data_IF_118162977329
#
_entry.id   IF_118162977329
#
_cell.length_a   1.000
_cell.length_b   1.000
_cell.length_c   1.000
_cell.angle_alpha   90.00
_cell.angle_beta   90.00
_cell.angle_gamma   90.00
#
_symmetry.space_group_name_H-M   'P 1'
#
loop_
_entity.id
_entity.type
_entity.pdbx_description
1 polymer ?
#
# COMPACT_ATOMS: atom_id res chain seq x y z
N UNK A 1 -8.12 33.27 43.90
CA UNK A 1 -8.72 32.19 42.75
C UNK A 1 -8.56 30.82 42.79
N UNK A 2 -9.21 29.88 43.40
CA UNK A 2 -9.05 28.02 43.67
C UNK A 2 -8.98 27.55 42.22
N UNK A 3 -7.50 27.00 41.85
CA UNK A 3 -7.41 26.23 40.83
C UNK A 3 -8.11 25.34 40.71
N UNK A 4 -9.00 25.44 39.58
CA UNK A 4 -9.84 24.46 39.36
C UNK A 4 -8.36 23.00 38.52
N UNK A 5 -8.83 21.48 39.14
CA UNK A 5 -7.98 21.14 38.87
C UNK A 5 -8.15 21.38 37.27
N UNK A 6 -7.88 21.19 36.17
CA UNK A 6 -7.81 21.04 34.48
C UNK A 6 -8.26 19.52 34.23
N UNK A 7 -8.20 18.62 34.91
CA UNK A 7 -8.39 17.33 34.56
C UNK A 7 -9.66 16.96 34.37
N UNK A 8 -10.22 17.79 35.34
CA UNK A 8 -11.81 17.09 35.99
C UNK A 8 -12.80 17.41 34.63
N UNK A 9 -11.90 18.81 33.87
CA UNK A 9 -12.67 19.04 32.40
C UNK A 9 -12.71 18.24 31.73
N UNK A 10 -11.30 17.80 31.75
CA UNK A 10 -11.17 16.74 30.74
C UNK A 10 -11.85 15.35 30.42
N UNK A 11 -12.41 14.76 32.11
CA UNK A 11 -12.76 13.64 32.41
C UNK A 11 -14.22 13.84 32.15
N UNK A 12 -14.82 14.76 32.97
CA UNK A 12 -15.86 15.12 33.22
C UNK A 12 -17.05 14.81 31.29
N UNK A 13 -16.57 15.83 30.23
CA UNK A 13 -16.79 15.40 28.98
C UNK A 13 -17.16 13.83 28.92
N UNK A 14 -15.75 13.04 28.92
CA UNK A 14 -15.88 11.99 28.69
C UNK A 14 -16.74 11.02 29.31
N UNK A 15 -17.07 11.24 30.90
CA UNK A 15 -17.81 10.19 31.48
C UNK A 15 -19.18 10.60 31.09
N UNK A 16 -19.56 11.60 30.81
CA UNK A 16 -20.82 12.27 30.54
C UNK A 16 -20.95 12.06 29.13
N UNK A 17 -20.46 11.50 27.87
CA UNK A 17 -20.15 11.02 26.95
C UNK A 17 -20.65 9.58 27.17
N UNK A 18 -19.88 9.12 27.76
CA UNK A 18 -20.10 7.36 28.18
C UNK A 18 -21.09 7.17 28.62
N UNK A 19 -21.45 7.98 29.50
CA UNK A 19 -23.10 7.48 30.46
C UNK A 19 -24.39 7.81 29.38
N UNK A 20 -23.79 8.83 28.13
CA UNK A 20 -25.50 8.99 27.35
C UNK A 20 -25.14 7.99 26.62
N UNK A 21 -24.12 7.62 25.91
CA UNK A 21 -23.70 6.58 25.21
C UNK A 21 -24.38 5.27 25.79
N UNK A 22 -24.37 4.79 26.96
CA UNK A 22 -24.51 3.92 27.26
C UNK A 22 -26.12 4.08 28.03
N UNK A 23 -26.51 4.89 28.19
CA UNK A 23 -28.17 5.20 28.22
C UNK A 23 -29.03 4.83 26.77
N UNK A 24 -28.61 5.65 25.56
CA UNK A 24 -28.62 5.20 24.27
C UNK A 24 -28.57 3.97 23.93
N UNK A 25 -27.49 2.72 23.97
CA UNK A 25 -27.49 1.85 23.68
C UNK A 25 -28.25 0.73 24.80
N UNK A 26 -28.96 1.32 25.72
CA UNK A 26 -29.44 0.61 26.66
C UNK A 26 -31.28 0.75 26.75
N UNK A 27 -31.77 1.87 26.75
CA UNK A 27 -32.84 2.72 26.27
C UNK A 27 -33.19 2.33 24.24
N UNK A 28 -32.20 2.08 23.55
CA UNK A 28 -32.73 1.84 22.47
C UNK A 28 -33.44 2.48 21.54
N UNK A 29 -33.49 4.34 21.73
CA UNK A 29 -34.41 5.17 21.73
C UNK A 29 -34.33 5.32 19.85
N UNK A 30 -34.12 4.24 19.08
CA UNK A 30 -34.14 4.08 17.44
C UNK A 30 -34.91 2.86 17.54
N UNK A 31 -35.45 2.18 18.19
CA UNK A 31 -36.69 1.17 18.05
C UNK A 31 -37.90 1.46 17.53
N UNK A 32 -38.48 2.56 17.73
CA UNK A 32 -39.78 3.51 17.27
C UNK A 32 -39.44 3.36 15.71
N UNK A 33 -38.39 3.88 15.34
CA UNK A 33 -37.86 4.53 14.11
C UNK A 33 -37.35 2.99 13.43
N UNK A 34 -36.86 2.08 13.64
CA UNK A 34 -36.61 0.97 12.99
C UNK A 34 -37.60 0.50 11.81
N UNK A 35 -38.51 1.19 10.81
CA UNK A 35 -39.06 0.13 9.82
C UNK A 35 -38.52 -0.81 9.79
N UNK A 36 -39.37 -2.22 9.24
CA UNK A 36 -38.74 -3.64 8.94
C UNK A 36 -38.07 -3.84 8.11
N UNK A 37 -36.53 -2.71 7.65
CA UNK A 37 -35.38 -3.32 6.69
C UNK A 37 -34.90 -4.65 6.66
N UNK A 38 -35.39 -5.42 5.68
CA UNK A 38 -34.62 -6.41 5.54
C UNK A 38 -33.15 -6.50 6.17
N UNK A 39 -32.71 -7.66 6.86
CA UNK A 39 -30.93 -7.46 7.20
C UNK A 39 -30.33 -7.65 6.00
N UNK A 40 -29.39 -6.49 5.50
CA UNK A 40 -28.38 -6.18 4.67
C UNK A 40 -27.35 -7.34 4.92
N UNK A 41 -27.31 -8.22 3.75
CA UNK A 41 -26.61 -9.28 3.60
C UNK A 41 -24.92 -8.68 2.56
N UNK A 42 -23.95 -9.01 3.02
CA UNK A 42 -23.17 -8.57 2.29
C UNK A 42 -21.78 -9.84 2.37
N UNK A 43 -20.95 -10.21 1.82
CA UNK A 43 -20.16 -11.18 1.26
C UNK A 43 -19.02 -10.87 0.65
N UNK A 44 -17.83 -10.96 1.46
CA UNK A 44 -16.82 -10.65 0.35
C UNK A 44 -15.65 -11.50 0.50
N UNK A 45 -15.21 -11.92 -0.79
CA UNK A 45 -14.13 -12.59 -1.07
C UNK A 45 -12.37 -11.95 -0.84
N UNK A 46 -12.26 -12.71 0.55
CA UNK A 46 -11.09 -11.88 0.53
C UNK A 46 -9.55 -12.72 -0.35
N UNK A 47 -9.76 -14.09 0.01
CA UNK A 47 -8.97 -14.64 -0.84
C UNK A 47 -8.95 -16.15 -1.65
N UNK A 48 -8.57 -15.96 -3.25
CA UNK A 48 -8.73 -17.21 -3.78
C UNK A 48 -7.13 -18.62 -3.81
N UNK A 49 -7.82 -19.06 -3.75
CA UNK A 49 -6.58 -20.38 -4.19
C UNK A 49 -6.90 -21.96 -4.85
N UNK A 50 -6.34 -21.70 -6.04
CA UNK A 50 -6.24 -22.66 -6.95
C UNK A 50 -5.04 -23.69 -7.21
N UNK A 51 -6.00 -25.04 -6.75
CA UNK A 51 -4.49 -26.20 -6.58
C UNK A 51 -5.42 -27.11 -7.05
N UNK A 52 -4.41 -28.51 -7.19
CA UNK A 52 -5.01 -29.80 -7.96
C UNK A 52 -5.95 -30.44 -7.51
N UNK A 53 -6.77 -29.58 -6.15
CA UNK A 53 -8.40 -30.51 -5.09
C UNK A 53 -9.07 -29.14 -5.49
N UNK A 54 -8.97 -28.55 -6.19
CA UNK A 54 -10.23 -27.57 -6.43
C UNK A 54 -9.91 -26.10 -6.48
N UNK A 55 -10.86 -25.07 -6.23
CA UNK A 55 -10.93 -23.75 -5.59
C UNK A 55 -11.49 -23.40 -4.44
N UNK A 56 -10.37 -22.84 -3.61
CA UNK A 56 -10.92 -22.37 -2.09
C UNK A 56 -10.95 -20.94 -1.99
N UNK A 57 -11.78 -20.46 -1.74
CA UNK A 57 -11.83 -19.00 -1.30
C UNK A 57 -12.43 -18.24 -0.30
N UNK A 58 -11.39 -17.53 0.56
CA UNK A 58 -11.45 -17.52 1.86
C UNK A 58 -12.69 -16.12 1.79
N UNK A 59 -14.21 -16.51 2.12
CA UNK A 59 -15.00 -15.05 2.72
C UNK A 59 -15.00 -14.73 3.97
N UNK A 60 -15.38 -13.45 3.78
CA UNK A 60 -15.94 -12.33 5.11
C UNK A 60 -17.37 -12.20 5.20
N UNK A 61 -18.20 -12.47 5.95
CA UNK A 61 -19.78 -12.02 5.67
C UNK A 61 -19.62 -10.35 7.09
N UNK A 62 -20.20 -9.20 6.06
CA UNK A 62 -20.21 -8.05 6.63
C UNK A 62 -21.60 -7.69 6.49
N UNK A 63 -22.74 -8.23 6.85
CA UNK A 63 -23.85 -7.91 6.79
C UNK A 63 -24.15 -7.47 7.94
N UNK A 64 -25.32 -7.17 8.05
CA UNK A 64 -25.85 -6.61 9.44
C UNK A 64 -26.05 -7.99 10.00
N UNK A 65 -26.48 -9.07 9.58
CA UNK A 65 -26.87 -9.80 11.09
C UNK A 65 -26.29 -11.30 10.26
N UNK A 66 -26.05 -12.39 11.08
CA UNK A 66 -25.50 -13.88 10.92
C UNK A 66 -26.14 -14.40 9.45
N UNK A 67 -25.62 -14.74 8.72
CA UNK A 67 -25.92 -15.46 7.33
C UNK A 67 -25.23 -17.11 7.34
N UNK A 68 -25.96 -17.80 6.33
CA UNK A 68 -25.59 -18.84 6.10
C UNK A 68 -25.45 -19.23 4.93
N UNK A 69 -24.19 -19.72 4.21
CA UNK A 69 -24.02 -19.87 2.61
C UNK A 69 -24.68 -21.04 2.27
N UNK A 70 -25.80 -21.50 1.75
CA UNK A 70 -26.62 -22.13 1.55
C UNK A 70 -26.05 -23.37 0.38
N UNK A 71 -25.74 -22.74 -0.62
CA UNK A 71 -25.61 -23.17 -2.21
C UNK A 71 -23.94 -22.01 -2.53
N UNK A 72 -23.48 -23.00 -3.65
CA UNK A 72 -22.19 -22.50 -4.59
C UNK A 72 -22.84 -23.01 -5.96
N UNK A 73 -22.16 -22.28 -6.61
CA UNK A 73 -22.26 -21.90 -8.25
C UNK A 73 -20.89 -21.88 -8.90
N UNK A 74 -20.42 -22.76 -9.64
CA UNK A 74 -18.69 -22.26 -10.99
C UNK A 74 -19.43 -22.26 -12.14
N UNK A 75 -19.41 -21.35 -12.69
CA UNK A 75 -19.62 -21.31 -14.34
C UNK A 75 -21.58 -21.89 -13.97
N UNK A 76 -22.05 -21.18 -13.57
CA UNK A 76 -23.89 -21.57 -13.32
C UNK A 76 -24.13 -22.50 -13.12
N UNK A 77 -23.30 -23.91 -12.79
CA UNK A 77 -23.55 -25.15 -12.17
C UNK A 77 -23.41 -25.19 -10.78
N UNK A 78 -24.58 -25.90 -10.28
CA UNK A 78 -24.19 -26.22 -8.60
C UNK A 78 -23.38 -27.28 -8.18
N UNK A 79 -22.43 -26.66 -7.38
CA UNK A 79 -21.16 -27.59 -7.25
C UNK A 79 -21.26 -27.88 -5.49
N UNK A 80 -21.07 -29.19 -4.86
CA UNK A 80 -20.78 -29.79 -3.51
C UNK A 80 -19.54 -28.53 -3.07
N UNK A 81 -19.66 -27.98 -1.51
CA UNK A 81 -18.68 -27.30 -1.26
C UNK A 81 -18.64 -28.09 0.65
N UNK A 82 -17.50 -27.61 1.28
CA UNK A 82 -17.37 -27.24 2.17
C UNK A 82 -16.85 -25.58 2.99
N UNK A 83 -17.61 -25.70 4.41
CA UNK A 83 -17.23 -24.51 4.90
C UNK A 83 -16.28 -25.10 6.16
N UNK A 84 -15.39 -24.20 6.54
CA UNK A 84 -14.69 -24.12 7.43
C UNK A 84 -14.37 -22.74 7.89
N UNK A 85 -14.61 -22.40 9.37
CA UNK A 85 -15.78 -23.34 10.28
C UNK A 85 -16.59 -23.30 9.56
N UNK A 86 -17.48 -24.54 10.01
CA UNK A 86 -18.74 -24.71 9.69
C UNK A 86 -19.86 -23.79 10.52
N UNK A 87 -20.99 -23.64 10.18
CA UNK A 87 -22.73 -22.93 10.66
C UNK A 87 -22.65 -21.86 9.94
N UNK A 88 -23.36 -21.16 10.90
CA UNK A 88 -23.67 -19.88 10.43
C UNK A 88 -22.26 -18.88 10.20
N UNK A 89 -22.08 -17.77 9.35
CA UNK A 89 -21.49 -16.72 9.41
C UNK A 89 -21.90 -15.63 10.17
N UNK A 90 -21.17 -14.69 11.77
CA UNK A 90 -20.88 -14.13 12.39
C UNK A 90 -21.08 -13.59 11.38
N UNK A 91 -21.57 -11.77 11.88
CA UNK A 91 -20.91 -10.55 11.23
C UNK A 91 -18.96 -10.50 11.72
N UNK A 92 -18.49 -10.04 10.56
CA UNK A 92 -17.07 -10.22 10.56
C UNK A 92 -16.13 -11.61 10.65
N UNK A 93 -16.94 -12.23 10.98
CA UNK A 93 -16.49 -13.74 10.57
C UNK A 93 -15.73 -14.24 9.41
N UNK A 94 -15.16 -14.92 9.13
CA UNK A 94 -14.41 -15.45 8.17
C UNK A 94 -14.68 -16.97 8.39
N UNK A 95 -14.84 -17.42 6.88
CA UNK A 95 -14.95 -18.94 6.57
C UNK A 95 -13.78 -19.43 5.30
N UNK A 96 -13.83 -20.52 5.46
CA UNK A 96 -12.91 -20.97 4.12
C UNK A 96 -14.04 -21.97 3.23
N UNK A 97 -14.59 -21.41 2.10
CA UNK A 97 -15.06 -22.43 1.19
C UNK A 97 -14.57 -23.17 -0.01
N UNK A 98 -14.39 -24.30 -0.02
CA UNK A 98 -13.77 -25.15 -0.39
C UNK A 98 -14.41 -25.90 -1.24
N UNK A 99 -13.97 -26.08 -2.68
CA UNK A 99 -14.93 -27.00 -3.92
C UNK A 99 -14.25 -27.60 -4.73
N UNK A 100 -14.17 -29.09 -4.87
CA UNK A 100 -13.66 -29.89 -5.37
C UNK A 100 -14.39 -29.74 -6.92
N UNK A 101 -13.30 -28.72 -7.65
CA UNK A 101 -13.94 -28.22 -9.29
C UNK A 101 -12.40 -27.89 -9.71
N UNK A 102 -12.43 -29.20 -11.33
CA UNK A 102 -11.79 -29.43 -11.83
C UNK A 102 -11.63 -28.19 -12.71
N UNK A 103 -11.12 -27.18 -12.44
CA UNK A 103 -10.74 -25.67 -13.29
C UNK A 103 -9.96 -26.17 -14.64
N UNK A 104 -9.67 -25.26 -15.40
CA UNK A 104 -8.52 -25.04 -16.53
C UNK A 104 -7.95 -24.45 -16.24
N UNK A 105 -6.73 -24.19 -16.34
CA UNK A 105 -5.24 -23.50 -16.32
C UNK A 105 -5.81 -21.86 -17.78
N UNK A 106 -5.69 -21.03 -17.54
CA UNK A 106 -6.03 -20.01 -18.30
C UNK A 106 -7.80 -19.55 -18.82
N UNK A 107 -8.73 -20.32 -18.16
CA UNK A 107 -9.87 -19.81 -17.93
C UNK A 107 -10.61 -19.02 -17.15
N UNK A 108 -11.48 -18.28 -17.24
CA UNK A 108 -12.09 -17.39 -16.18
C UNK A 108 -12.96 -18.09 -16.29
N UNK A 109 -13.35 -17.97 -14.51
CA UNK A 109 -14.55 -18.77 -14.04
C UNK A 109 -15.33 -17.69 -13.30
N UNK A 110 -16.70 -17.65 -12.96
CA UNK A 110 -17.85 -17.54 -12.12
C UNK A 110 -18.02 -17.75 -11.14
N UNK A 111 -17.63 -18.03 -9.86
CA UNK A 111 -18.30 -18.36 -8.71
C UNK A 111 -19.43 -17.38 -8.02
N UNK A 112 -20.70 -17.75 -8.21
CA UNK A 112 -21.61 -17.57 -7.26
C UNK A 112 -21.82 -18.39 -5.94
N UNK A 113 -22.06 -17.29 -4.76
CA UNK A 113 -22.09 -17.99 -3.47
C UNK A 113 -23.58 -17.43 -2.93
N UNK A 114 -24.40 -18.19 -2.94
CA UNK A 114 -25.96 -18.24 -2.56
C UNK A 114 -26.01 -18.45 -0.99
N UNK A 115 -26.59 -17.32 -0.81
CA UNK A 115 -27.56 -17.62 0.72
C UNK A 115 -28.44 -17.98 0.90
N UNK A 116 -29.16 -18.79 2.32
CA UNK A 116 -30.15 -19.03 2.68
C UNK A 116 -31.39 -18.55 2.71
N UNK A 117 -31.18 -17.01 2.33
CA UNK A 117 -32.20 -15.96 2.05
C UNK A 117 -32.27 -15.94 0.42
N UNK A 118 -31.36 -16.68 -0.38
CA UNK A 118 -31.49 -16.85 -1.84
C UNK A 118 -30.29 -15.62 -2.30
N UNK A 119 -30.04 -14.51 -1.27
CA UNK A 119 -29.26 -13.16 -2.04
C UNK A 119 -28.03 -14.10 -2.68
N UNK A 120 -27.45 -13.68 -3.64
CA UNK A 120 -26.54 -13.84 -4.37
C UNK A 120 -24.76 -12.96 -4.47
N UNK A 121 -24.00 -13.48 -4.25
CA UNK A 121 -22.47 -12.74 -4.39
C UNK A 121 -21.72 -13.96 -4.92
N UNK A 122 -21.61 -12.83 -6.20
CA UNK A 122 -20.26 -13.35 -6.99
C UNK A 122 -18.80 -12.96 -7.24
N UNK A 123 -18.26 -13.50 -7.70
CA UNK A 123 -16.67 -13.70 -7.19
C UNK A 123 -16.24 -13.91 -8.95
N UNK A 124 -15.22 -13.35 -9.71
CA UNK A 124 -14.95 -13.66 -10.55
C UNK A 124 -13.14 -14.16 -10.84
N UNK A 125 -13.03 -15.23 -11.27
CA UNK A 125 -11.55 -15.51 -11.45
C UNK A 125 -11.04 -15.30 -12.97
N UNK A 126 -10.84 -14.17 -13.18
CA UNK A 126 -10.63 -13.78 -14.80
C UNK A 126 -9.69 -14.98 -15.22
N UNK A 127 -8.46 -15.11 -14.84
CA UNK A 127 -7.57 -16.31 -15.52
C UNK A 127 -6.99 -17.16 -13.71
N UNK A 128 -7.52 -18.64 -14.47
CA UNK A 128 -7.29 -19.26 -13.20
C UNK A 128 -5.73 -19.77 -13.63
N UNK A 129 -5.05 -19.96 -12.56
CA UNK A 129 -3.77 -20.48 -12.66
C UNK A 129 -3.60 -20.79 -10.92
N UNK A 130 -2.82 -21.90 -11.02
CA UNK A 130 -2.28 -22.70 -9.52
C UNK A 130 -1.55 -21.46 -9.23
N UNK A 131 -2.16 -21.26 -7.82
CA UNK A 131 -1.59 -20.68 -6.88
C UNK A 131 -0.20 -21.01 -6.19
N UNK A 132 0.32 -20.26 -6.15
CA UNK A 132 2.17 -20.41 -5.88
C UNK A 132 1.94 -20.76 -4.50
N UNK A 133 2.56 -21.94 -4.32
CA UNK A 133 2.50 -23.26 -3.46
C UNK A 133 4.13 -22.44 -2.58
N UNK A 134 3.97 -22.15 -1.23
CA UNK A 134 5.58 -21.92 -0.79
C UNK A 134 6.68 -22.63 -1.11
N UNK A 135 7.79 -22.59 -1.99
CA UNK A 135 8.88 -23.63 -2.03
C UNK A 135 10.09 -22.93 -1.45
N UNK A 136 11.03 -23.37 -1.40
CA UNK A 136 12.46 -22.45 -1.38
C UNK A 136 12.58 -21.96 -2.96
N UNK A 137 12.31 -22.74 -3.72
CA UNK A 137 12.94 -22.31 -5.58
C UNK A 137 12.08 -20.95 -5.75
N UNK A 138 10.84 -20.86 -5.40
CA UNK A 138 9.73 -19.46 -5.59
C UNK A 138 10.21 -18.55 -4.60
N UNK A 139 10.76 -18.95 -3.07
CA UNK A 139 10.62 -17.63 -2.51
C UNK A 139 12.31 -17.03 -3.08
N UNK A 140 13.69 -18.30 -3.23
CA UNK A 140 14.32 -17.21 -4.04
C UNK A 140 14.12 -16.50 -5.32
N UNK A 141 13.12 -16.96 -6.08
CA UNK A 141 12.50 -15.98 -7.44
C UNK A 141 12.26 -15.08 -7.26
N UNK A 142 11.35 -14.96 -6.16
CA UNK A 142 10.93 -13.63 -5.75
C UNK A 142 11.54 -12.46 -4.83
N UNK A 143 12.92 -13.12 -4.23
CA UNK A 143 13.65 -12.33 -3.64
C UNK A 143 14.32 -11.54 -4.86
N UNK A 144 15.07 -12.47 -5.59
CA UNK A 144 15.35 -12.11 -6.76
C UNK A 144 14.92 -11.33 -7.49
N UNK A 145 13.61 -11.47 -7.92
CA UNK A 145 12.54 -10.69 -8.14
C UNK A 145 12.49 -9.11 -7.52
N UNK A 146 12.46 -9.27 -6.18
CA UNK A 146 12.36 -7.83 -5.24
C UNK A 146 13.85 -7.26 -5.10
N UNK A 147 15.21 -8.09 -5.92
CA UNK A 147 16.52 -7.58 -5.12
C UNK A 147 16.69 -6.60 -6.64
N UNK A 148 16.42 -6.86 -8.05
CA UNK A 148 15.71 -6.73 -8.93
C UNK A 148 15.66 -5.20 -8.97
N UNK A 149 13.89 -5.58 -8.31
CA UNK A 149 13.37 -3.88 -8.65
C UNK A 149 13.85 -2.43 -7.00
N UNK A 150 14.36 -3.18 -6.11
CA UNK A 150 14.85 -2.43 -5.31
C UNK A 150 15.91 -2.02 -5.06
N UNK A 151 16.82 -2.83 -5.02
CA UNK A 151 18.49 -2.89 -4.48
C UNK A 151 19.00 -2.23 -5.78
N UNK A 152 19.14 -3.35 -6.71
CA UNK A 152 20.01 -2.88 -7.74
C UNK A 152 19.07 -1.27 -8.18
N UNK A 153 18.46 -0.97 -8.93
CA UNK A 153 18.08 0.45 -9.45
C UNK A 153 18.01 1.42 -8.22
N UNK A 154 17.97 1.77 -6.97
CA UNK A 154 18.60 2.33 -5.97
C UNK A 154 20.14 2.68 -6.25
N UNK A 155 20.52 1.39 -6.11
CA UNK A 155 22.08 1.09 -6.12
C UNK A 155 22.90 1.98 -7.43
N UNK A 156 22.08 1.93 -8.66
CA UNK A 156 22.51 2.70 -9.63
C UNK A 156 22.33 4.22 -9.77
N UNK A 157 21.39 4.31 -9.19
CA UNK A 157 20.82 5.54 -8.55
C UNK A 157 21.89 6.66 -8.27
N UNK A 158 22.69 5.98 -6.86
CA UNK A 158 23.17 6.37 -5.85
C UNK A 158 24.98 6.15 -6.63
N UNK A 159 24.66 5.36 -7.79
CA UNK A 159 26.24 5.41 -8.63
C UNK A 159 26.63 6.77 -9.11
N UNK A 160 25.63 7.77 -9.70
CA UNK A 160 25.80 9.10 -10.04
C UNK A 160 26.10 10.25 -8.73
N UNK A 161 26.63 9.38 -7.98
CA UNK A 161 26.97 10.36 -6.98
C UNK A 161 28.18 11.24 -7.29
N UNK A 162 29.02 10.55 -7.90
CA UNK A 162 30.51 11.47 -8.60
C UNK A 162 30.10 12.91 -9.46
N UNK A 163 29.17 11.86 -10.24
CA UNK A 163 28.28 13.36 -11.42
C UNK A 163 27.38 13.91 -10.21
N UNK A 164 26.97 14.02 -9.60
CA UNK A 164 26.05 14.98 -8.55
C UNK A 164 27.14 15.75 -7.93
N UNK A 165 28.20 15.45 -7.56
CA UNK A 165 29.19 16.11 -7.12
C UNK A 165 30.36 17.37 -7.98
N UNK A 166 29.82 16.91 -9.67
CA UNK A 166 30.16 18.09 -10.59
C UNK A 166 28.87 18.64 -11.40
N UNK A 167 27.83 18.75 -10.57
CA UNK A 167 26.52 19.48 -10.94
C UNK A 167 26.59 20.59 -10.58
N UNK A 168 26.11 21.81 -11.20
CA UNK A 168 25.65 22.88 -11.10
C UNK A 168 25.30 23.15 -10.35
N UNK A 169 25.16 24.68 -9.30
CA UNK A 169 23.72 24.99 -8.45
C UNK A 169 22.35 24.33 -9.17
N UNK A 170 22.23 25.13 -10.69
CA UNK A 170 20.88 25.37 -11.04
C UNK A 170 20.79 23.51 -12.14
N UNK A 171 21.74 22.81 -12.15
CA UNK A 171 21.58 21.35 -12.62
C UNK A 171 20.83 20.99 -11.06
N UNK A 172 21.91 20.67 -9.40
CA UNK A 172 21.62 20.42 -8.63
C UNK A 172 19.55 20.55 -8.08
N UNK A 173 19.52 21.53 -8.45
CA UNK A 173 18.04 22.05 -8.56
C UNK A 173 17.05 21.58 -9.17
N UNK A 174 17.18 21.38 -10.51
CA UNK A 174 16.59 20.61 -11.75
C UNK A 174 16.63 19.13 -10.79
N UNK A 175 17.42 18.40 -10.72
CA UNK A 175 17.30 17.07 -10.70
C UNK A 175 16.39 16.53 -9.17
N UNK A 176 16.80 17.67 -8.59
CA UNK A 176 15.87 17.38 -6.99
C UNK A 176 14.31 18.08 -7.28
N UNK A 177 14.09 18.60 -8.00
CA UNK A 177 12.44 19.29 -8.56
C UNK A 177 12.11 17.94 -9.57
N UNK A 178 12.84 17.74 -10.32
CA UNK A 178 12.86 16.58 -10.78
C UNK A 178 11.85 15.04 -10.08
N UNK A 179 12.69 15.04 -9.16
CA UNK A 179 12.38 13.92 -8.40
C UNK A 179 11.15 14.15 -7.26
N UNK A 180 11.04 15.25 -7.19
CA UNK A 180 10.16 15.91 -6.61
C UNK A 180 8.65 16.03 -7.36
N UNK A 181 8.79 15.82 -8.71
CA UNK A 181 7.70 15.66 -9.55
C UNK A 181 6.97 14.56 -9.30
N UNK A 182 8.15 12.78 -9.58
CA UNK A 182 7.93 11.91 -9.97
C UNK A 182 7.41 11.42 -8.54
N UNK A 183 7.71 11.75 -7.51
CA UNK A 183 7.37 11.53 -6.39
C UNK A 183 5.79 11.74 -6.36
N UNK A 184 5.18 12.93 -6.24
CA UNK A 184 4.17 13.42 -6.07
C UNK A 184 3.54 12.87 -7.30
N UNK A 185 3.37 12.37 -8.82
CA UNK A 185 2.74 11.11 -9.66
C UNK A 185 2.35 9.58 -8.34
N UNK A 186 3.95 9.74 -8.07
CA UNK A 186 3.34 8.15 -7.08
C UNK A 186 2.88 8.47 -5.97
N UNK A 187 2.99 9.17 -5.59
CA UNK A 187 1.59 9.54 -4.17
C UNK A 187 0.35 9.55 -4.92
N UNK A 188 -0.02 10.28 -5.82
CA UNK A 188 -1.24 10.13 -6.11
C UNK A 188 -1.75 8.95 -6.84
N UNK A 189 -1.03 8.44 -7.48
CA UNK A 189 -0.82 6.87 -7.85
C UNK A 189 -1.08 5.93 -7.02
N UNK A 190 -0.45 5.82 -6.23
CA UNK A 190 -0.16 4.71 -4.90
C UNK A 190 -1.93 5.26 -3.75
N UNK A 191 -2.07 6.33 -3.76
CA UNK A 191 -3.68 6.75 -2.96
C UNK A 191 -4.85 6.31 -3.97
N UNK A 192 -4.62 6.34 -4.71
CA UNK A 192 -5.67 5.78 -6.30
C UNK A 192 -5.85 4.37 -5.96
N UNK A 193 -4.45 3.76 -6.13
CA UNK A 193 -4.51 2.00 -6.12
C UNK A 193 -4.59 1.62 -4.92
N UNK A 194 -4.29 2.42 -3.77
CA UNK A 194 -5.28 1.94 -2.34
C UNK A 194 -6.80 2.24 -2.34
N UNK A 195 -7.03 3.08 -2.61
CA UNK A 195 -8.94 3.30 -3.09
C UNK A 195 -9.29 2.51 -3.56
N UNK A 196 -8.63 2.14 -4.86
CA UNK A 196 -9.64 0.83 -5.46
C UNK A 196 -9.50 -0.60 -4.81
N UNK A 197 -8.05 -0.47 -4.10
CA UNK A 197 -7.97 -1.84 -3.65
C UNK A 197 -9.08 -1.68 -2.00
N UNK A 198 -9.49 -0.64 -1.54
CA UNK A 198 -10.43 -0.22 -0.40
C UNK A 198 -12.01 -0.53 -0.91
N UNK A 199 -11.83 -0.24 -2.01
CA UNK A 199 -13.37 -1.17 -2.77
C UNK A 199 -13.48 -2.30 -2.63
N UNK A 200 -12.75 -3.48 -2.60
CA UNK A 200 -12.85 -4.92 -2.53
C UNK A 200 -12.82 -5.17 -0.83
N UNK A 201 -12.12 -4.31 0.09
CA UNK A 201 -12.28 -4.54 1.09
C UNK A 201 -13.88 -4.95 1.63
N UNK A 202 -14.37 -5.42 2.70
CA UNK A 202 -15.74 -5.42 3.49
C UNK A 202 -15.74 -4.09 4.35
N UNK A 203 -17.07 -3.83 4.02
CA UNK A 203 -17.70 -2.17 4.06
C UNK A 203 -17.46 -1.87 5.72
N UNK A 204 -17.86 -2.47 6.63
CA UNK A 204 -17.39 -2.30 7.87
C UNK A 204 -16.07 -1.76 8.34
N UNK A 205 -15.30 -2.09 7.43
CA UNK A 205 -13.61 -1.16 7.74
C UNK A 205 -13.27 0.15 7.31
N UNK A 206 -14.73 0.45 6.76
CA UNK A 206 -14.73 1.94 6.22
C UNK A 206 -13.15 1.87 5.05
N UNK A 207 -13.32 0.99 4.04
CA UNK A 207 -11.95 1.23 3.59
C UNK A 207 -10.82 2.53 3.06
N UNK A 208 -11.83 3.24 2.54
CA UNK A 208 -11.34 5.14 1.93
C UNK A 208 -10.79 5.27 3.16
N UNK A 209 -11.42 5.45 4.12
CA UNK A 209 -11.00 6.20 5.19
C UNK A 209 -9.80 5.43 5.98
N UNK A 210 -9.55 4.41 5.99
CA UNK A 210 -8.63 3.33 6.81
C UNK A 210 -7.36 4.07 5.50
N UNK A 211 -7.54 4.05 4.20
CA UNK A 211 -6.52 4.54 3.24
C UNK A 211 -5.72 6.33 3.98
N UNK A 212 -6.60 6.91 4.08
CA UNK A 212 -6.55 8.12 4.27
C UNK A 212 -5.24 8.10 5.93
N UNK A 213 -6.03 7.82 6.98
CA UNK A 213 -5.58 7.80 8.35
C UNK A 213 -4.59 6.83 8.52
N UNK A 214 -4.33 5.75 7.48
CA UNK A 214 -2.85 4.99 8.23
C UNK A 214 -1.58 6.24 7.08
N UNK A 215 -2.01 6.76 5.90
CA UNK A 215 -1.07 7.68 4.90
C UNK A 215 -0.46 8.53 5.93
N UNK A 216 -2.04 9.26 6.83
CA UNK A 216 -1.67 10.40 7.59
C UNK A 216 -0.58 10.07 8.81
N UNK A 217 -0.93 9.18 9.58
CA UNK A 217 -0.48 8.27 10.49
C UNK A 217 0.90 7.94 10.41
N UNK A 218 1.16 7.77 9.02
CA UNK A 218 2.49 6.51 8.68
C UNK A 218 3.53 8.35 7.89
N UNK A 219 2.93 8.81 7.87
CA UNK A 219 3.63 10.47 7.42
C UNK A 219 3.77 11.16 8.71
N UNK A 220 3.33 11.00 9.54
CA UNK A 220 3.60 12.12 10.97
C UNK A 220 4.93 10.95 11.46
N UNK A 221 4.54 9.77 11.91
CA UNK A 221 5.33 8.78 12.71
C UNK A 221 6.76 9.49 12.01
N UNK A 222 6.78 8.59 10.86
CA UNK A 222 7.79 8.50 10.37
C UNK A 222 9.04 10.29 10.16
N UNK A 223 8.01 11.10 9.92
CA UNK A 223 8.33 12.47 9.85
C UNK A 223 8.52 13.56 11.63
N UNK A 224 7.95 12.58 12.50
CA UNK A 224 8.55 13.15 13.84
C UNK A 224 9.58 12.05 13.89
N UNK A 225 9.67 10.93 14.06
CA UNK A 225 11.21 9.88 14.34
C UNK A 225 12.22 10.54 12.91
N UNK A 226 11.71 11.64 12.53
CA UNK A 226 12.85 12.72 11.75
C UNK A 226 13.33 13.81 12.31
N UNK A 227 12.45 14.30 13.62
CA UNK A 227 13.11 15.55 14.46
C UNK A 227 12.91 14.99 16.01
N UNK A 228 13.15 13.62 16.06
CA UNK A 228 13.49 13.63 18.04
C UNK A 228 14.72 14.56 18.35
N UNK A 229 15.63 14.81 17.78
CA UNK A 229 17.13 15.62 18.02
C UNK A 229 16.34 17.04 18.20
N UNK A 230 14.79 17.86 17.82
CA UNK A 230 14.15 19.22 17.90
C UNK A 230 14.88 19.55 16.38
N UNK A 231 15.46 19.21 15.85
CA UNK A 231 16.00 20.02 14.50
C UNK A 231 15.57 18.91 13.22
N UNK A 232 15.77 19.64 12.21
CA UNK A 232 15.38 18.90 10.46
C UNK A 232 16.92 17.71 10.50
N UNK A 233 16.67 16.83 9.42
CA UNK A 233 17.96 16.08 9.16
C UNK A 233 18.40 16.70 8.64
N UNK A 234 19.66 16.49 8.33
CA UNK A 234 20.77 16.71 7.41
C UNK A 234 22.26 16.04 6.91
N UNK A 235 22.53 16.37 5.67
CA UNK A 235 23.56 15.24 5.47
C UNK A 235 23.34 13.76 5.71
N UNK A 236 24.33 12.92 6.07
CA UNK A 236 23.74 11.27 6.31
C UNK A 236 22.27 11.10 7.11
N UNK A 237 22.11 11.76 7.97
CA UNK A 237 20.86 11.59 8.81
C UNK A 237 20.08 11.41 7.46
N UNK A 238 19.51 12.82 7.12
CA UNK A 238 18.86 13.23 6.03
C UNK A 238 18.75 11.84 5.02
N UNK A 239 19.93 11.50 4.73
CA UNK A 239 19.79 10.55 3.30
C UNK A 239 19.40 9.14 4.01
N UNK A 240 19.37 8.68 5.51
CA UNK A 240 18.74 7.74 6.13
C UNK A 240 17.24 8.10 6.12
N UNK A 241 16.85 8.86 6.18
CA UNK A 241 15.55 8.91 6.38
C UNK A 241 14.83 9.07 5.41
N UNK A 242 15.13 9.63 4.17
CA UNK A 242 15.41 9.01 2.74
C UNK A 242 14.85 7.97 2.29
N UNK A 243 16.39 7.02 2.63
CA UNK A 243 16.21 5.57 2.50
C UNK A 243 15.12 5.03 2.83
N UNK A 244 15.35 5.17 4.50
CA UNK A 244 13.76 4.61 5.21
C UNK A 244 12.32 4.68 4.39
N UNK A 245 11.97 6.41 4.17
CA UNK A 245 10.62 6.69 3.40
C UNK A 245 10.86 5.51 2.12
N UNK A 246 11.62 5.68 1.66
CA UNK A 246 11.64 4.66 -0.03
C UNK A 246 11.71 3.47 0.43
N UNK A 247 12.34 3.11 1.09
CA UNK A 247 12.30 1.13 1.70
C UNK A 247 10.79 1.23 2.16
N UNK A 248 10.14 2.02 2.83
CA UNK A 248 8.96 1.92 3.30
C UNK A 248 7.72 1.73 2.05
N UNK A 249 7.92 2.41 1.01
CA UNK A 249 7.39 2.50 -0.19
C UNK A 249 7.97 1.41 -1.03
N UNK A 250 8.78 0.88 -1.25
CA UNK A 250 9.15 -0.05 -1.77
C UNK A 250 8.86 -2.13 -1.56
N UNK A 251 8.34 -1.52 -0.06
CA UNK A 251 7.40 -2.55 0.34
C UNK A 251 6.06 -2.81 -0.73
N UNK A 252 5.23 -1.87 -0.67
CA UNK A 252 4.57 -1.52 -1.37
C UNK A 252 4.31 -2.15 -2.10
N UNK A 253 5.60 -1.76 -3.68
CA UNK A 253 6.04 -2.36 -4.95
C UNK A 253 5.81 -3.15 -4.95
N UNK A 254 6.66 -4.28 -4.25
CA UNK A 254 7.25 -5.17 -4.23
C UNK A 254 5.93 -6.41 -3.74
N UNK A 255 4.81 -5.97 -2.67
CA UNK A 255 3.68 -6.47 -2.53
C UNK A 255 2.29 -6.70 -3.90
N UNK A 256 3.11 -5.20 -5.09
CA UNK A 256 2.13 -5.04 -6.00
C UNK A 256 2.69 -6.14 -6.87
N UNK A 257 3.72 -6.28 -7.32
CA UNK A 257 4.71 -7.15 -8.32
C UNK A 257 4.24 -8.43 -7.56
N UNK A 258 4.17 -8.74 -6.42
CA UNK A 258 4.55 -10.33 -6.13
C UNK A 258 2.93 -10.60 -6.66
N UNK A 259 1.68 -10.01 -5.78
CA UNK A 259 0.37 -10.00 -6.23
C UNK A 259 -0.28 -10.22 -7.89
N UNK A 260 0.10 -9.47 -8.49
CA UNK A 260 0.28 -9.75 -10.05
C UNK A 260 0.96 -11.53 -10.65
N UNK A 261 2.30 -11.70 -10.28
CA UNK A 261 2.35 -12.78 -10.30
C UNK A 261 1.88 -14.00 -10.22
N UNK A 262 1.66 -13.82 -8.89
CA UNK A 262 0.80 -15.16 -8.21
C UNK A 262 -0.65 -15.03 -8.77
N UNK A 263 -1.62 -14.09 -9.27
CA UNK A 263 -2.74 -14.03 -9.56
C UNK A 263 -2.63 -14.51 -11.52
N UNK A 264 -1.66 -14.38 -12.33
CA UNK A 264 -0.83 -14.80 -13.66
C UNK A 264 -1.16 -13.42 -14.23
N UNK A 265 -1.27 -12.69 -13.72
CA UNK A 265 -0.57 -11.09 -14.76
C UNK A 265 0.27 -11.11 -14.62
N UNK A 266 1.26 -11.71 -15.53
CA UNK A 266 2.76 -11.94 -15.75
C UNK A 266 2.94 -10.36 -16.53
N UNK A 267 2.22 -10.20 -17.46
CA UNK A 267 2.21 -8.77 -18.37
C UNK A 267 2.06 -7.82 -17.58
N UNK A 268 1.42 -7.70 -16.59
CA UNK A 268 1.48 -6.08 -15.60
C UNK A 268 2.35 -6.55 -14.88
N UNK A 269 2.78 -7.54 -13.81
CA UNK A 269 4.29 -7.82 -13.25
C UNK A 269 5.02 -7.11 -13.95
N UNK A 270 5.48 -7.83 -14.71
CA UNK A 270 6.62 -7.09 -15.73
C UNK A 270 6.53 -5.96 -16.23
N UNK A 271 5.43 -5.20 -16.52
CA UNK A 271 5.51 -3.95 -16.75
C UNK A 271 5.63 -3.10 -15.21
N UNK A 272 5.10 -3.72 -14.25
CA UNK A 272 5.41 -3.06 -12.77
C UNK A 272 6.86 -3.01 -12.88
N UNK A 273 7.68 -4.18 -12.98
CA UNK A 273 9.10 -4.15 -12.71
C UNK A 273 9.62 -3.51 -13.30
N UNK A 274 9.32 -2.86 -14.78
CA UNK A 274 9.68 -1.57 -15.39
C UNK A 274 9.84 -0.52 -15.22
N UNK A 275 8.71 0.16 -14.64
CA UNK A 275 8.31 1.16 -14.25
C UNK A 275 8.51 1.64 -12.92
N UNK A 276 8.45 0.66 -11.71
CA UNK A 276 9.27 0.70 -10.75
C UNK A 276 11.02 0.67 -10.67
N UNK A 277 11.42 0.41 -11.38
CA UNK A 277 13.18 -0.07 -12.12
C UNK A 277 13.52 1.78 -12.05
N UNK A 278 12.82 2.30 -13.22
CA UNK A 278 12.85 3.56 -13.74
C UNK A 278 12.87 4.44 -12.58
N UNK A 279 11.61 4.60 -11.82
CA UNK A 279 11.86 6.05 -10.63
C UNK A 279 12.52 4.96 -9.78
N UNK A 280 13.07 4.07 -9.31
CA UNK A 280 13.67 3.54 -8.24
C UNK A 280 15.18 4.37 -8.37
N UNK A 281 15.75 4.32 -9.40
CA UNK A 281 17.08 5.18 -10.04
C UNK A 281 17.18 6.57 -9.78
N UNK A 282 16.03 7.29 -9.66
CA UNK A 282 15.67 8.72 -9.54
C UNK A 282 15.39 9.11 -8.39
N UNK A 283 15.16 7.74 -7.21
CA UNK A 283 15.37 8.05 -5.86
C UNK A 283 16.79 7.82 -5.13
N UNK A 284 17.17 6.76 -5.82
CA UNK A 284 18.55 6.39 -5.45
C UNK A 284 19.81 7.76 -5.72
N UNK A 285 19.25 8.60 -6.98
CA UNK A 285 20.13 9.63 -6.73
C UNK A 285 19.09 10.85 -5.73
N UNK A 286 18.36 11.14 -5.26
CA UNK A 286 17.21 12.04 -3.92
C UNK A 286 17.99 11.32 -3.18
N UNK A 287 19.01 10.17 -2.78
CA UNK A 287 19.58 9.93 -1.76
C UNK A 287 20.62 10.53 -1.28
N UNK A 288 21.40 10.06 -2.56
CA UNK A 288 22.93 10.36 -2.68
C UNK A 288 22.60 12.08 -2.70
N UNK A 289 21.28 13.09 -2.78
CA UNK A 289 21.79 14.37 -3.05
C UNK A 289 22.77 15.10 -1.64
N UNK A 290 22.37 14.89 -0.62
CA UNK A 290 22.23 15.10 0.53
C UNK A 290 23.78 14.68 1.06
N UNK A 291 24.25 14.13 0.25
CA UNK A 291 25.73 13.61 0.61
C UNK A 291 27.13 13.90 -0.24
N UNK A 292 26.44 15.22 -1.27
CA UNK A 292 27.12 15.81 -2.10
C UNK A 292 28.87 16.47 -1.65
N UNK A 293 28.23 16.93 0.07
CA UNK A 293 29.09 18.06 0.42
C UNK A 293 29.71 17.48 1.44
N UNK A 294 29.63 16.04 1.75
CA UNK A 294 29.90 15.06 2.48
C UNK A 294 31.34 13.71 1.63
N UNK A 295 31.90 13.27 2.35
CA UNK A 295 32.68 12.33 2.08
C UNK A 295 32.94 10.97 2.86
N UNK A 296 30.63 10.38 2.72
CA UNK A 296 30.68 9.01 3.06
C UNK A 296 31.49 7.98 2.56
N UNK A 297 31.41 7.23 3.95
CA UNK A 297 32.43 5.84 3.66
C UNK A 297 31.77 4.34 3.07
N UNK A 298 31.94 4.02 1.81
CA UNK A 298 31.65 3.21 1.26
C UNK A 298 30.56 2.19 1.84
N UNK A 299 30.47 1.88 3.04
CA UNK A 299 29.65 1.02 3.89
C UNK A 299 28.63 1.93 4.15
N UNK A 300 28.58 2.99 4.41
CA UNK A 300 27.26 4.25 4.46
C UNK A 300 26.44 3.97 3.27
N UNK A 301 26.93 3.94 1.64
CA UNK A 301 26.11 3.49 1.02
C UNK A 301 25.75 2.55 0.48
N UNK A 302 26.36 1.65 0.79
CA UNK A 302 25.74 0.35 1.23
C UNK A 302 24.27 -0.03 1.72
N UNK A 303 24.97 0.66 3.09
CA UNK A 303 23.64 1.04 3.98
C UNK A 303 22.26 1.63 3.51
N UNK A 304 22.42 2.34 3.23
CA UNK A 304 21.62 3.15 2.45
C UNK A 304 20.62 2.44 1.00
N UNK A 305 21.47 1.67 0.08
CA UNK A 305 21.43 0.81 -0.65
C UNK A 305 20.20 -0.19 0.13
N UNK A 306 20.49 -1.19 1.09
CA UNK A 306 19.69 -2.24 1.45
C UNK A 306 18.53 -1.22 2.26
N UNK A 307 19.06 -0.53 2.53
CA UNK A 307 17.77 0.77 3.66
C UNK A 307 16.41 0.51 2.49
N UNK A 308 16.70 1.03 1.60
CA UNK A 308 16.28 1.72 0.91
C UNK A 308 15.46 0.44 -0.51
N UNK A 309 16.43 -0.65 -0.28
CA UNK A 309 15.74 -1.70 -1.95
C UNK A 309 15.72 -3.50 -1.25
N UNK A 310 15.72 -3.34 0.40
CA UNK A 310 15.52 -4.38 0.70
C UNK A 310 13.92 -5.12 1.17
N UNK A 311 13.39 -3.83 1.72
CA UNK A 311 12.35 -4.15 1.77
C UNK A 311 10.81 -4.39 0.40
N UNK A 312 11.47 -4.20 -0.61
CA UNK A 312 10.84 -4.88 -1.86
C UNK A 312 10.78 -6.30 -1.69
N UNK A 313 11.72 -6.66 -1.44
CA UNK A 313 12.23 -8.50 -0.98
C UNK A 313 10.95 -9.00 -0.14
N UNK A 314 10.77 -8.64 0.99
CA UNK A 314 9.56 -8.78 1.86
C UNK A 314 8.09 -8.89 0.93
N UNK A 315 7.98 -7.46 0.37
CA UNK A 315 6.85 -6.96 -0.38
C UNK A 315 6.44 -7.95 -1.11
N UNK A 316 7.41 -8.57 -2.36
CA UNK A 316 7.21 -9.45 -3.23
C UNK A 316 6.94 -10.72 -2.92
N UNK A 317 7.19 -11.36 -1.51
CA UNK A 317 6.59 -12.64 -0.74
C UNK A 317 5.63 -12.64 -0.33
N UNK A 318 5.14 -11.51 0.82
CA UNK A 318 4.07 -10.66 1.17
C UNK A 318 2.87 -10.75 -0.14
N UNK A 319 3.22 -10.15 -1.39
CA UNK A 319 2.46 -10.38 -2.35
C UNK A 319 2.11 -11.52 -3.32
N UNK A 320 3.29 -12.32 -2.98
CA UNK A 320 3.14 -13.52 -3.73
C UNK A 320 2.35 -14.76 -3.55
N UNK A 321 2.61 -14.75 -1.67
CA UNK A 321 1.90 -16.25 -0.69
C UNK A 321 0.94 -15.72 -0.18
N UNK A 322 1.02 -14.25 0.15
CA UNK A 322 -0.49 -13.58 1.41
C UNK A 322 -1.35 -12.87 1.13
N UNK A 323 -1.40 -12.49 0.05
CA UNK A 323 -2.17 -11.03 -0.38
C UNK A 323 -3.46 -11.48 -0.21
N UNK A 324 -4.07 -10.51 0.31
CA UNK A 324 -4.97 -9.72 0.50
C UNK A 324 -5.66 -8.32 0.19
N UNK A 325 -7.09 -8.05 -0.54
CA UNK A 325 -7.14 -6.54 -0.35
C UNK A 325 -7.37 -5.60 0.79
N UNK A 326 -7.05 -6.16 2.43
CA UNK A 326 -6.79 -5.40 3.24
C UNK A 326 -5.39 -5.81 3.39
N UNK A 327 -4.68 -6.59 2.99
CA UNK A 327 -2.88 -6.12 3.43
C UNK A 327 -2.44 -5.05 2.15
N UNK A 328 -2.73 -5.38 0.96
CA UNK A 328 -2.91 -4.57 -0.33
C UNK A 328 -3.16 -2.54 0.35
N UNK A 329 -4.46 -2.25 0.64
CA UNK A 329 -5.17 -0.92 1.52
C UNK A 329 -3.45 -0.26 2.31
N UNK A 330 -3.70 -1.62 3.37
CA UNK A 330 -2.31 -0.84 4.23
C UNK A 330 -1.23 -0.59 3.74
N UNK A 331 -0.37 -1.61 2.77
CA UNK A 331 1.06 -1.34 2.96
C UNK A 331 0.72 -0.42 1.43
N UNK A 332 0.34 0.26 0.84
CA UNK A 332 -0.01 0.66 -0.64
C UNK A 332 -0.09 2.20 0.50
N UNK A 333 -0.88 2.05 1.79
CA UNK A 333 -1.47 3.10 2.33
C UNK A 333 -0.01 3.66 3.30
N UNK A 334 0.60 2.91 3.84
CA UNK A 334 1.75 2.87 4.63
C UNK A 334 2.87 3.40 2.99
N UNK A 335 2.66 3.08 2.23
CA UNK A 335 3.99 3.48 1.30
C UNK A 335 3.47 4.98 0.89
N UNK A 336 2.20 5.07 0.41
CA UNK A 336 2.12 6.50 0.45
C UNK A 336 2.34 7.58 1.06
N UNK A 337 1.84 7.54 2.61
CA UNK A 337 2.71 8.01 3.63
C UNK A 337 4.26 8.29 3.73
N UNK A 338 4.78 6.88 3.69
CA UNK A 338 6.36 7.47 3.39
C UNK A 338 6.68 8.13 1.98
N UNK A 339 5.72 7.84 1.14
CA UNK A 339 6.54 8.90 0.14
C UNK A 339 6.17 10.42 0.57
N UNK A 340 5.08 10.77 0.37
CA UNK A 340 4.50 12.12 1.47
C UNK A 340 5.32 13.02 1.95
N UNK A 341 5.95 11.69 3.05
CA UNK A 341 7.44 12.31 4.07
C UNK A 341 8.43 12.27 3.66
N UNK A 342 9.23 11.61 2.24
CA UNK A 342 10.00 12.10 1.27
C UNK A 342 10.15 13.30 0.46
N UNK A 343 8.40 13.30 -0.11
CA UNK A 343 8.64 14.64 -1.05
C UNK A 343 8.75 15.80 0.06
N UNK A 344 8.38 15.71 1.30
CA UNK A 344 8.42 17.07 2.25
C UNK A 344 9.90 17.28 2.92
N UNK A 345 10.48 15.84 2.96
CA UNK A 345 12.36 16.06 3.13
C UNK A 345 13.08 16.77 2.10
N UNK A 346 12.68 16.46 0.77
CA UNK A 346 13.39 16.82 -0.12
C UNK A 346 13.52 18.05 -0.88
N UNK A 347 11.58 18.11 -0.73
CA UNK A 347 11.48 19.86 -0.98
C UNK A 347 12.12 20.85 0.36
N UNK A 348 12.36 20.57 1.90
CA UNK A 348 13.11 21.08 2.66
C UNK A 348 14.50 21.60 2.38
N UNK A 349 14.86 20.16 1.49
CA UNK A 349 16.18 20.26 1.23
C UNK A 349 16.86 21.39 0.30
N UNK A 350 16.07 21.45 -0.57
CA UNK A 350 15.32 22.10 -1.98
C UNK A 350 15.39 23.33 -1.69
N UNK A 351 14.77 23.72 -0.71
CA UNK A 351 14.85 25.17 0.03
C UNK A 351 15.52 25.56 0.23
N UNK A 352 16.44 24.86 1.44
CA UNK A 352 17.68 25.64 2.33
C UNK A 352 18.82 25.50 1.43
N UNK A 353 18.87 24.55 0.20
CA UNK A 353 20.14 24.99 -0.58
C UNK A 353 19.96 25.91 -1.66
N UNK A 354 18.67 26.35 -2.03
CA UNK A 354 18.30 27.27 -2.81
C UNK A 354 18.65 29.00 -2.00
N UNK A 355 17.96 28.71 -0.73
CA UNK A 355 18.53 29.97 0.24
C UNK A 355 19.61 30.45 0.33
N UNK A 356 20.60 29.34 0.79
CA UNK A 356 22.18 29.32 1.24
C UNK A 356 22.64 29.77 -0.35
N UNK A 357 22.33 29.67 -1.46
CA UNK A 357 22.64 30.14 -2.88
C UNK A 357 22.25 31.81 -2.99
N UNK A 358 21.15 32.47 -1.96
CA UNK A 358 20.56 33.57 -2.28
C UNK A 358 19.30 33.54 -3.28
N UNK A 359 18.96 32.34 -3.57
CA UNK A 359 17.73 32.09 -4.60
C UNK A 359 16.60 32.18 -3.80
N UNK A 360 15.29 31.78 -5.00
CA UNK A 360 14.17 31.17 -4.93
C UNK A 360 14.23 29.79 -5.01
N UNK A 361 13.56 28.52 -4.34
CA UNK A 361 13.27 27.49 -4.67
C UNK A 361 12.52 27.44 -5.82
N UNK A 362 10.93 28.15 -5.86
CA UNK A 362 10.30 28.09 -7.20
C UNK A 362 10.88 29.17 -8.28
N UNK A 363 11.43 28.24 -9.38
CA UNK A 363 12.37 28.60 -10.26
C UNK A 363 12.06 28.32 -11.61
N UNK A 364 12.50 28.50 -12.93
CA UNK A 364 11.94 28.09 -14.24
C UNK A 364 12.78 27.07 -14.00
N UNK A 365 13.82 26.31 -13.63
CA UNK A 365 14.58 25.53 -13.39
C UNK A 365 13.59 24.17 -12.78
N UNK A 366 13.39 25.01 -11.48
CA UNK A 366 12.42 23.62 -10.62
C UNK A 366 11.12 23.45 -10.98
N UNK A 367 10.69 24.50 -11.96
CA UNK A 367 9.07 24.04 -12.47
C UNK A 367 9.74 23.04 -13.83
N UNK A 368 10.63 23.24 -14.82
CA UNK A 368 10.96 22.34 -15.78
C UNK A 368 11.12 21.24 -15.37
N UNK A 369 11.88 20.89 -13.65
CA UNK A 369 12.24 19.90 -13.13
C UNK A 369 10.93 19.04 -12.93
N UNK A 370 10.33 19.58 -12.02
CA UNK A 370 9.00 19.24 -11.55
C UNK A 370 7.88 18.65 -12.60
N UNK A 371 7.89 19.37 -13.76
CA UNK A 371 7.16 19.41 -14.64
C UNK A 371 7.58 18.03 -15.55
N UNK A 372 9.03 17.90 -15.87
CA UNK A 372 9.51 16.53 -16.76
C UNK A 372 9.18 15.29 -15.69
N UNK A 373 9.60 15.71 -14.10
CA UNK A 373 9.36 14.40 -13.41
C UNK A 373 8.20 13.64 -13.43
N UNK A 374 6.92 14.65 -13.58
CA UNK A 374 5.36 14.48 -13.84
C UNK A 374 4.80 13.67 -15.48
N UNK A 375 5.55 14.43 -16.15
CA UNK A 375 5.97 13.65 -17.53
C UNK A 375 6.41 12.49 -17.42
N UNK A 376 7.73 12.30 -16.86
CA UNK A 376 8.10 10.92 -17.26
C UNK A 376 7.30 9.99 -16.38
N UNK A 377 6.95 9.92 -15.03
CA UNK A 377 5.79 9.24 -14.37
C UNK A 377 4.48 9.05 -15.26
N UNK A 378 4.20 9.76 -15.52
CA UNK A 378 2.75 9.66 -16.73
C UNK A 378 2.72 9.02 -17.77
N UNK A 379 4.33 9.02 -18.77
CA UNK A 379 4.61 8.22 -19.70
C UNK A 379 5.07 7.05 -19.49
N UNK A 380 5.69 6.54 -18.28
CA UNK A 380 5.92 5.52 -17.39
C UNK A 380 4.37 4.81 -17.44
N UNK A 381 3.43 5.52 -16.43
CA UNK A 381 2.10 4.65 -15.78
C UNK A 381 1.15 4.70 -17.73
N UNK A 382 1.27 5.19 -18.78
CA UNK A 382 0.95 4.87 -19.39
C UNK A 382 1.34 3.59 -20.60
N UNK A 383 1.86 3.41 -19.96
CA UNK A 383 3.35 2.38 -20.61
C UNK A 383 2.85 0.92 -20.06
N UNK A 384 2.28 0.79 -18.90
CA UNK A 384 1.86 0.19 -17.98
C UNK A 384 0.58 -0.46 -18.40
N UNK A 385 -0.30 0.43 -18.68
CA UNK A 385 -2.13 0.19 -18.69
C UNK A 385 -2.54 -0.08 -20.03
N UNK A 386 -1.31 -0.44 -20.69
CA UNK A 386 -2.05 -1.02 -22.06
C UNK A 386 -1.98 -2.63 -22.03
#
# INVERSE_FOLDING_TARGET
MKTQKPWVWIVLPLVLLATLIGIFLKTNPLAPLQSSAPPVEQLTVERTILDDKGISLLVRADGSEPMQIAQVQVDGAYWQFTQDPPGVLPRLSNAWIRLTYPWVEGEAHHVNLLTNTGAGFEHEIPVAVKTPAISLTRLLAFALLGLYVGIMPVGLGMLFYPALRALSSQGMKFLLALTIGMLVFLFVDTIAEAIEEAAKVPAAFSGSTLVWAITIATFLAVFVAGRRAGKAPEGTELSTYLALGIGIHNLGEGLAIGAAFSVGEAALGSLLVIGFTLHNITEGIGIAAPLVELRPKLKTLIGLVVLAGLPAVVGTWLGAFAFTSIWAVLFLSIGAGAVLQVIVEVGSYLTRTAQKQGGLWLSKVSLAGFGLGLAVMYGTAMLVNV
#
